data_IF_910627769370
#
_entry.id   IF_910627769370
#
_cell.length_a   1.000
_cell.length_b   1.000
_cell.length_c   1.000
_cell.angle_alpha   90.00
_cell.angle_beta   90.00
_cell.angle_gamma   90.00
#
_symmetry.space_group_name_H-M   'P 1'
#
loop_
_entity.id
_entity.type
_entity.pdbx_description
1 polymer ?
#
# COMPACT_ATOMS: atom_id res chain seq x y z
N UNK A 1 23.79 -59.37 -11.51
CA UNK A 1 25.06 -58.56 -12.01
C UNK A 1 25.16 -57.15 -11.59
N UNK A 2 25.87 -56.57 -10.88
CA UNK A 2 25.76 -55.35 -10.41
C UNK A 2 26.16 -54.27 -11.74
N UNK A 3 25.55 -52.81 -11.34
CA UNK A 3 25.98 -51.73 -11.96
C UNK A 3 25.46 -50.61 -10.62
N UNK A 4 25.94 -50.21 -9.83
CA UNK A 4 26.21 -49.18 -8.59
C UNK A 4 27.16 -47.88 -9.96
N UNK A 5 26.49 -46.84 -9.26
CA UNK A 5 27.60 -45.56 -9.60
C UNK A 5 27.29 -44.27 -10.85
N UNK A 6 27.22 -42.84 -10.29
CA UNK A 6 27.28 -41.90 -10.96
C UNK A 6 26.15 -41.23 -11.14
N UNK A 7 25.79 -39.96 -10.74
CA UNK A 7 26.15 -38.78 -10.54
C UNK A 7 25.75 -37.96 -9.39
N UNK A 8 25.75 -37.69 -8.09
CA UNK A 8 25.67 -36.39 -7.44
C UNK A 8 26.19 -35.12 -8.69
N UNK A 9 24.72 -34.31 -8.34
CA UNK A 9 25.33 -33.09 -8.99
C UNK A 9 24.61 -32.60 -10.06
N UNK A 10 22.91 -32.33 -9.41
CA UNK A 10 22.25 -30.86 -9.73
C UNK A 10 21.56 -29.99 -8.99
N UNK A 11 21.77 -30.18 -8.03
CA UNK A 11 21.36 -29.38 -6.85
C UNK A 11 21.97 -27.88 -6.42
N UNK A 12 21.86 -27.29 -7.61
CA UNK A 12 22.33 -25.78 -7.42
C UNK A 12 21.52 -24.44 -8.38
N UNK A 13 20.51 -24.32 -8.34
CA UNK A 13 19.53 -23.58 -9.05
C UNK A 13 18.09 -23.24 -8.09
N UNK A 14 18.45 -23.01 -6.50
CA UNK A 14 17.94 -22.32 -5.71
C UNK A 14 17.84 -20.85 -5.30
N UNK A 15 18.93 -20.13 -5.43
CA UNK A 15 19.08 -18.95 -5.11
C UNK A 15 19.52 -18.01 -5.40
N UNK A 16 18.86 -17.64 -6.87
CA UNK A 16 18.57 -16.34 -7.66
C UNK A 16 17.67 -15.15 -7.43
N UNK A 17 16.94 -15.31 -6.34
CA UNK A 17 16.07 -14.71 -5.94
C UNK A 17 16.19 -13.50 -4.55
N UNK A 18 17.20 -13.25 -4.24
CA UNK A 18 17.97 -12.57 -3.19
C UNK A 18 18.22 -11.22 -4.01
N UNK A 19 16.82 -10.27 -3.72
CA UNK A 19 16.65 -8.92 -3.99
C UNK A 19 16.25 -8.03 -5.30
N UNK A 20 14.91 -8.49 -5.33
CA UNK A 20 13.65 -8.23 -5.59
C UNK A 20 12.65 -7.59 -4.54
N UNK A 21 12.40 -6.56 -3.95
CA UNK A 21 10.80 -6.22 -3.42
C UNK A 21 9.88 -6.81 -3.93
N UNK A 22 9.22 -7.74 -3.51
CA UNK A 22 8.18 -8.30 -4.08
C UNK A 22 6.89 -7.81 -4.14
N UNK A 23 6.32 -7.80 -5.15
CA UNK A 23 5.50 -7.18 -5.26
C UNK A 23 4.12 -7.14 -4.00
N UNK A 24 4.03 -8.51 -3.09
CA UNK A 24 3.21 -8.47 -2.37
C UNK A 24 4.38 -7.69 -0.82
N UNK A 25 5.12 -7.37 -0.92
CA UNK A 25 6.11 -6.52 -0.16
C UNK A 25 5.56 -4.73 -0.51
N UNK A 26 5.81 -4.57 -1.73
CA UNK A 26 5.32 -3.26 -1.80
C UNK A 26 3.72 -3.22 -1.35
N UNK A 27 3.08 -3.99 -1.89
CA UNK A 27 0.73 -4.22 -1.42
C UNK A 27 1.13 -3.79 -0.42
N UNK A 28 1.51 -4.76 1.07
CA UNK A 28 1.62 -4.46 2.53
C UNK A 28 1.76 -3.35 2.70
N UNK A 29 3.17 -2.79 2.00
CA UNK A 29 3.52 -1.31 2.74
C UNK A 29 2.09 -0.24 2.13
N UNK A 30 1.49 -0.27 0.77
CA UNK A 30 0.44 0.72 0.43
C UNK A 30 -0.73 0.10 1.60
N UNK A 31 -1.54 -0.97 2.05
CA UNK A 31 -2.67 -0.91 2.93
C UNK A 31 -2.00 -0.52 3.96
N UNK A 32 -1.09 -0.57 4.40
CA UNK A 32 -0.88 0.35 6.14
C UNK A 32 -0.52 1.68 5.50
N UNK A 33 0.24 2.33 4.69
CA UNK A 33 0.20 3.40 3.86
C UNK A 33 -1.67 4.00 3.91
N UNK A 34 -2.13 3.12 3.43
CA UNK A 34 -3.95 3.36 2.86
C UNK A 34 -4.58 3.96 4.36
N UNK A 35 -4.35 2.94 5.19
CA UNK A 35 -5.00 3.38 6.67
C UNK A 35 -4.18 4.57 7.28
N UNK A 36 -3.28 4.90 7.47
CA UNK A 36 -2.33 5.95 7.66
C UNK A 36 -3.20 6.77 7.21
N UNK A 37 -3.32 7.26 5.69
CA UNK A 37 -3.95 8.29 5.41
C UNK A 37 -5.63 8.49 5.35
N UNK A 38 -6.44 7.13 5.46
CA UNK A 38 -7.58 7.35 6.05
C UNK A 38 -7.97 7.92 7.54
N UNK A 39 -6.60 7.69 8.52
CA UNK A 39 -6.93 8.13 10.29
C UNK A 39 -6.36 9.25 9.95
N UNK A 40 -5.97 9.94 8.79
CA UNK A 40 -5.70 11.46 9.49
C UNK A 40 -7.60 12.32 9.26
N UNK A 41 -7.78 11.96 8.37
CA UNK A 41 -9.74 12.12 8.23
C UNK A 41 -10.54 11.71 9.17
N UNK A 42 -10.32 10.30 9.83
CA UNK A 42 -11.83 9.83 10.55
C UNK A 42 -11.24 10.49 12.01
N UNK A 43 -12.18 10.47 12.45
CA UNK A 43 -12.35 11.40 13.67
C UNK A 43 -11.64 10.33 14.89
N UNK A 44 -11.07 10.78 16.27
CA UNK A 44 -10.34 10.20 17.22
C UNK A 44 -11.48 9.02 17.86
N UNK A 45 -12.54 8.98 17.73
CA UNK A 45 -13.51 7.92 18.03
C UNK A 45 -13.63 6.71 17.36
N UNK A 46 -12.99 7.27 15.67
CA UNK A 46 -13.52 6.38 14.35
C UNK A 46 -12.24 5.71 13.92
N UNK A 47 -11.08 5.68 14.72
CA UNK A 47 -10.05 4.99 13.87
C UNK A 47 -9.81 3.57 13.65
N UNK A 48 -9.03 3.53 12.32
CA UNK A 48 -9.30 1.93 12.19
C UNK A 48 -8.48 0.81 12.71
N UNK A 49 -8.76 0.21 13.94
CA UNK A 49 -8.24 -0.58 14.83
C UNK A 49 -8.13 -1.96 13.95
N UNK A 50 -8.42 -1.78 12.55
CA UNK A 50 -7.90 -3.53 12.20
C UNK A 50 -8.54 -3.43 10.73
N UNK A 51 -7.67 -4.10 9.42
CA UNK A 51 -7.06 -4.31 8.62
C UNK A 51 -7.57 -5.77 8.51
N UNK A 52 -8.92 -6.14 7.88
CA UNK A 52 -9.50 -7.17 7.53
C UNK A 52 -8.97 -7.72 5.87
N UNK A 53 -8.74 -7.06 5.08
CA UNK A 53 -8.09 -6.90 3.86
C UNK A 53 -7.63 -5.71 3.08
N UNK A 54 -6.98 -6.09 1.85
CA UNK A 54 -7.01 -5.13 1.07
C UNK A 54 -6.71 -5.38 -0.45
N UNK A 55 -7.64 -5.00 -1.31
CA UNK A 55 -7.32 -5.21 -2.97
C UNK A 55 -7.00 -4.35 -3.68
N UNK A 56 -6.08 -4.84 -4.45
CA UNK A 56 -4.94 -3.96 -5.54
C UNK A 56 -5.44 -3.87 -7.24
N UNK A 57 -5.56 -3.14 -7.68
CA UNK A 57 -5.53 -2.88 -9.15
C UNK A 57 -4.69 -1.49 -9.33
N UNK A 58 -5.03 -1.65 -10.93
CA UNK A 58 -4.59 -0.74 -11.91
C UNK A 58 -5.08 0.50 -11.80
N UNK A 59 -4.81 1.72 -11.60
CA UNK A 59 -5.57 3.01 -11.40
C UNK A 59 -5.69 3.46 -12.89
N UNK A 60 -6.79 4.35 -13.19
CA UNK A 60 -7.17 4.72 -14.12
C UNK A 60 -6.35 6.20 -14.49
N UNK A 61 -5.49 6.95 -13.20
CA UNK A 61 -4.69 8.16 -13.35
C UNK A 61 -3.64 7.79 -14.62
N UNK A 62 -3.02 6.57 -14.52
CA UNK A 62 -1.90 5.90 -15.44
C UNK A 62 -1.65 4.58 -14.82
N UNK A 63 -0.10 3.92 -15.76
CA UNK A 63 0.80 2.59 -15.69
C UNK A 63 1.14 3.01 -13.92
N UNK A 64 1.68 4.08 -13.77
CA UNK A 64 2.20 4.31 -12.79
C UNK A 64 1.94 4.68 -11.55
N UNK A 65 0.43 4.71 -11.46
CA UNK A 65 -0.44 4.38 -10.32
C UNK A 65 -1.21 3.34 -10.05
N UNK A 66 -1.29 3.17 -8.52
CA UNK A 66 -1.90 1.58 -7.63
C UNK A 66 -3.21 2.29 -7.11
N UNK A 67 -4.27 1.69 -7.60
CA UNK A 67 -5.80 1.85 -6.57
C UNK A 67 -5.32 0.85 -5.36
N UNK A 68 -5.65 1.05 -4.26
CA UNK A 68 -5.58 -0.04 -3.41
C UNK A 68 -6.77 0.68 -2.17
N UNK A 69 -7.79 -0.81 -2.97
CA UNK A 69 -9.24 -1.16 -1.46
C UNK A 69 -9.02 -1.49 -0.16
N UNK A 70 -8.98 -0.62 0.83
CA UNK A 70 -8.59 -1.65 1.92
C UNK A 70 -10.41 -1.78 2.68
N UNK A 71 -10.26 -3.16 3.50
CA UNK A 71 -11.21 -3.53 4.20
C UNK A 71 -11.15 -3.26 5.61
N UNK A 72 -11.65 -2.75 6.26
CA UNK A 72 -11.60 -1.99 7.49
C UNK A 72 -12.63 -2.49 9.04
N UNK A 73 -12.73 -2.49 10.16
CA UNK A 73 -13.28 -2.32 11.10
C UNK A 73 -12.89 -0.90 11.77
N UNK A 74 -13.80 -0.29 11.88
CA UNK A 74 -13.79 0.85 13.02
C UNK A 74 -15.30 0.17 14.27
N UNK A 75 -14.20 0.55 15.35
CA UNK A 75 -15.06 1.02 16.01
C UNK A 75 -15.53 2.31 16.60
N UNK A 76 -16.80 2.33 16.69
CA UNK A 76 -17.35 3.95 17.29
C UNK A 76 -18.51 2.92 18.59
N UNK A 77 -17.25 3.34 19.75
CA UNK A 77 -17.76 2.74 21.16
C UNK A 77 -17.80 1.35 21.48
N UNK A 78 -19.02 0.65 21.48
CA UNK A 78 -19.23 -0.91 21.54
C UNK A 78 -19.57 -0.82 19.60
N UNK A 79 -19.96 -0.58 18.90
CA UNK A 79 -20.45 -0.73 17.68
C UNK A 79 -19.46 -1.09 16.58
N UNK A 80 -18.88 -2.12 16.06
CA UNK A 80 -18.13 -2.43 15.09
C UNK A 80 -19.06 -2.81 13.73
N UNK A 81 -18.16 -1.61 12.86
CA UNK A 81 -18.92 -1.25 11.69
C UNK A 81 -17.51 -1.47 10.61
N UNK A 82 -17.73 -2.41 9.38
CA UNK A 82 -17.19 -2.58 8.25
C UNK A 82 -17.48 -1.46 7.33
N UNK A 83 -15.88 -0.93 7.04
CA UNK A 83 -16.03 -0.03 6.31
C UNK A 83 -14.94 -0.24 4.81
N UNK A 84 -15.13 0.45 3.62
CA UNK A 84 -14.25 0.53 2.79
C UNK A 84 -13.32 1.64 2.07
N UNK A 85 -12.50 1.58 2.28
CA UNK A 85 -11.90 3.07 1.78
C UNK A 85 -11.16 2.51 0.37
N UNK A 86 -10.72 3.88 -0.49
CA UNK A 86 -10.32 3.90 -1.41
C UNK A 86 -8.42 4.76 -1.53
N UNK A 87 -7.38 3.87 -1.66
CA UNK A 87 -6.26 5.02 -1.52
C UNK A 87 -6.04 4.71 -3.75
N UNK A 88 -5.68 6.05 -4.01
CA UNK A 88 -4.61 5.44 -5.03
C UNK A 88 -3.22 6.47 -4.54
N UNK A 89 -1.93 5.23 -5.14
CA UNK A 89 -0.81 5.37 -4.82
C UNK A 89 0.08 5.84 -5.76
N UNK A 90 0.83 6.89 -6.39
CA UNK A 90 1.69 6.84 -7.58
C UNK A 90 3.02 6.01 -6.87
N UNK A 91 3.28 4.60 -7.90
CA UNK A 91 4.54 4.43 -7.51
C UNK A 91 5.99 4.18 -8.22
N UNK A 92 7.23 3.90 -7.80
CA UNK A 92 8.07 4.19 -9.17
C UNK A 92 9.13 2.87 -8.31
N UNK A 93 9.31 2.06 -9.31
CA UNK A 93 10.59 1.13 -9.09
C UNK A 93 12.05 1.56 -9.63
N UNK A 94 13.04 1.39 -9.30
CA UNK A 94 13.79 2.18 -8.84
C UNK A 94 14.66 1.01 -10.24
N UNK A 95 15.98 1.27 -11.29
CA UNK A 95 16.44 0.76 -12.14
C UNK A 95 17.08 -0.80 -11.23
N UNK A 96 16.48 -2.13 -12.33
CA UNK A 96 16.64 -3.58 -11.44
C UNK A 96 16.22 -3.62 -10.46
N UNK A 97 14.72 -3.49 -9.87
CA UNK A 97 13.61 -3.18 -8.98
C UNK A 97 15.16 -3.17 -7.48
N UNK A 98 16.38 -1.91 -7.27
CA UNK A 98 17.06 -1.82 -6.49
C UNK A 98 16.22 -0.58 -5.29
N UNK A 99 15.08 -0.20 -5.91
CA UNK A 99 14.24 0.61 -4.85
C UNK A 99 12.74 0.35 -5.37
N UNK A 100 12.08 0.48 -4.57
CA UNK A 100 10.40 0.93 -4.08
C UNK A 100 10.01 2.41 -3.72
N UNK A 101 9.47 2.94 -4.58
CA UNK A 101 9.02 4.32 -4.10
C UNK A 101 7.59 4.49 -4.13
N UNK A 102 6.87 5.32 -3.10
CA UNK A 102 5.37 5.16 -3.37
C UNK A 102 4.93 6.58 -2.74
N UNK A 103 3.90 7.25 -3.39
CA UNK A 103 3.45 8.90 -2.51
C UNK A 103 1.91 8.28 -2.71
N UNK A 104 0.89 9.40 -1.59
CA UNK A 104 -0.06 9.06 -2.00
C UNK A 104 -0.68 9.78 -3.11
N UNK A 105 -1.56 9.95 -4.27
CA UNK A 105 -2.13 10.78 -5.03
C UNK A 105 -2.83 11.00 -4.68
N UNK A 106 -4.36 10.39 -4.02
CA UNK A 106 -5.91 10.30 -3.44
C UNK A 106 -6.10 9.32 -2.77
N UNK A 107 -6.94 9.72 -1.82
CA UNK A 107 -7.88 8.94 -0.40
C UNK A 107 -9.40 9.27 -0.61
N UNK A 108 -9.75 8.36 -0.63
CA UNK A 108 -11.30 8.58 -0.14
C UNK A 108 -12.11 8.25 0.98
N UNK A 109 -12.58 8.73 1.54
CA UNK A 109 -12.73 8.81 3.11
C UNK A 109 -14.49 8.85 2.69
N UNK A 110 -15.48 8.03 2.40
CA UNK A 110 -16.79 8.26 2.35
C UNK A 110 -17.08 9.23 0.96
N UNK A 111 -17.92 10.34 0.90
CA UNK A 111 -17.93 11.65 -0.34
C UNK A 111 -16.87 12.46 -0.54
N UNK A 112 -15.73 12.04 0.42
CA UNK A 112 -14.90 13.48 0.17
C UNK A 112 -13.80 12.18 -0.22
N UNK A 113 -13.14 13.16 -0.71
CA UNK A 113 -11.77 13.37 -1.82
C UNK A 113 -10.55 14.09 -1.24
N UNK A 114 -9.81 13.37 -1.12
CA UNK A 114 -8.40 14.33 -0.42
C UNK A 114 -7.01 14.02 -1.26
N UNK A 115 -6.30 15.21 -1.28
CA UNK A 115 -4.57 14.77 -2.28
C UNK A 115 -4.76 15.42 -3.64
N UNK A 116 -4.49 14.96 -4.87
CA UNK A 116 -4.78 15.42 -6.14
C UNK A 116 -5.68 14.33 -7.02
N UNK A 117 -6.21 15.19 -7.53
CA UNK A 117 -7.47 14.71 -8.26
C UNK A 117 -7.36 15.55 -9.61
N UNK A 118 -7.22 15.09 -10.97
CA UNK A 118 -7.36 15.97 -12.40
C UNK A 118 -5.64 16.93 -12.45
N UNK A 119 -4.84 16.70 -11.64
CA UNK A 119 -3.20 17.66 -11.64
C UNK A 119 -3.95 19.04 -10.65
N UNK A 120 -5.14 18.80 -9.44
CA UNK A 120 -5.39 19.84 -8.83
C UNK A 120 -5.07 19.00 -7.47
N UNK A 121 -4.89 20.09 -6.11
CA UNK A 121 -4.79 19.70 -4.66
C UNK A 121 -6.53 19.65 -4.49
N UNK A 122 -7.08 18.58 -3.78
CA UNK A 122 -8.65 18.73 -3.54
C UNK A 122 -7.89 18.57 -2.12
N UNK A 123 -9.60 19.49 -1.28
CA UNK A 123 -9.00 20.19 0.38
C UNK A 123 -7.91 21.02 0.85
N UNK A 124 -7.64 21.38 1.67
CA UNK A 124 -6.89 22.84 2.36
C UNK A 124 -5.37 22.06 2.09
N UNK A 125 -4.53 22.95 1.90
CA UNK A 125 -2.42 23.02 2.39
C UNK A 125 -2.49 22.27 3.45
N UNK A 126 -3.22 22.44 4.63
CA UNK A 126 -2.88 22.11 5.77
C UNK A 126 -2.97 20.41 5.61
N UNK A 127 -4.34 19.83 5.07
CA UNK A 127 -4.27 18.80 5.16
C UNK A 127 -3.85 17.91 4.09
N UNK A 128 -3.67 18.25 3.13
CA UNK A 128 -2.60 18.10 2.18
C UNK A 128 -1.18 17.17 2.68
N UNK A 129 -0.54 18.49 3.72
CA UNK A 129 0.54 18.44 4.45
C UNK A 129 0.33 17.35 5.35
N UNK A 130 -0.73 17.12 6.27
CA UNK A 130 -0.74 16.35 6.69
C UNK A 130 -1.14 14.59 6.28
N UNK A 131 -1.96 14.60 5.57
CA UNK A 131 -2.18 13.62 4.58
C UNK A 131 -0.65 12.51 3.93
N UNK A 132 0.20 13.95 3.70
CA UNK A 132 1.59 13.50 2.73
C UNK A 132 2.69 12.57 4.00
N UNK A 133 2.07 13.53 4.75
CA UNK A 133 3.55 13.27 6.39
C UNK A 133 3.14 11.79 7.08
N UNK A 134 1.66 11.71 7.44
CA UNK A 134 0.95 10.56 7.68
C UNK A 134 1.62 9.19 6.92
N UNK A 135 1.45 9.28 5.45
CA UNK A 135 1.68 8.36 4.31
C UNK A 135 2.92 8.22 4.46
N UNK A 136 3.94 9.22 4.20
CA UNK A 136 5.23 9.11 4.21
C UNK A 136 6.20 8.59 5.51
N UNK A 137 5.32 8.69 6.61
CA UNK A 137 6.27 8.40 7.91
C UNK A 137 5.50 6.38 7.80
N UNK A 138 4.39 6.03 7.71
CA UNK A 138 3.96 4.58 7.25
C UNK A 138 4.56 4.07 6.44
N UNK A 139 5.57 4.38 4.91
CA UNK A 139 5.83 3.81 4.08
C UNK A 139 7.62 3.43 4.07
N UNK A 140 8.21 4.86 4.99
CA UNK A 140 9.38 5.02 5.61
C UNK A 140 9.59 4.93 6.69
N UNK A 141 9.03 4.67 7.83
CA UNK A 141 9.57 4.97 9.13
C UNK A 141 10.20 6.05 9.43
N UNK A 142 10.23 6.85 9.07
CA UNK A 142 11.04 8.68 9.41
C UNK A 142 10.02 9.59 9.75
#
# INVERSE_FOLDING_TARGET
>A
MSKKICLFGAVLCAFTLTGCLSREQADSRLSKACVAAVNVFLDETQKIETLKGADFSASPEGPDFRHVTIHTVIMDGWLETENDYECVFQEGFGFLNSGYTASIYQVHVGDDIYGSAGGQIQGDAQDHLKLNEAVRKSLYGK
#
